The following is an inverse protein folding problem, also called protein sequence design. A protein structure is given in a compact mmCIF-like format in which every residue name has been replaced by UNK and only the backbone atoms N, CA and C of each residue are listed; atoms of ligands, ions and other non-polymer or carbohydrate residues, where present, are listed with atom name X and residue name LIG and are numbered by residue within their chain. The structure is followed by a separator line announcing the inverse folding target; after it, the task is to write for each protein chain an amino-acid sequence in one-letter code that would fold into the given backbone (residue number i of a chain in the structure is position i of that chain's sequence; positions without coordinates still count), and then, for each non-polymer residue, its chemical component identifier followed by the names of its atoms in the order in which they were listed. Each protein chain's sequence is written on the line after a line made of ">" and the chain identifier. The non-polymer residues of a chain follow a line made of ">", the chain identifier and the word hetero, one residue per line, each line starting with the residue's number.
data_IF_995561768172
#
_entry.id   IF_995561768172
#
_cell.length_a   1.000
_cell.length_b   1.000
_cell.length_c   1.000
_cell.angle_alpha   90.00
_cell.angle_beta   90.00
_cell.angle_gamma   90.00
#
_symmetry.space_group_name_H-M   'P 1'
#
loop_
_entity.id
_entity.type
_entity.pdbx_description
1 polymer ?
#
# COMPACT_ATOMS: atom_id res chain seq x y z
N UNK A 1 -5.23 0.18 9.86
CA UNK A 1 -5.33 -1.07 8.97
C UNK A 1 -6.67 -1.48 8.22
N UNK A 2 -7.93 -1.64 9.54
CA UNK A 2 -9.30 -2.03 8.78
C UNK A 2 -9.57 -1.18 7.17
N UNK A 3 -9.49 0.31 7.37
CA UNK A 3 -9.84 0.57 5.99
C UNK A 3 -8.83 0.49 4.59
N UNK A 4 -7.38 0.08 4.97
CA UNK A 4 -6.76 -0.25 4.01
C UNK A 4 -7.31 -1.36 3.55
N UNK A 5 -7.16 -2.50 4.04
CA UNK A 5 -7.96 -3.93 4.09
C UNK A 5 -9.17 -3.84 3.20
N UNK A 6 -10.26 -2.98 3.52
CA UNK A 6 -11.46 -3.56 3.12
C UNK A 6 -10.88 -2.56 1.96
N UNK A 7 -10.64 -1.24 1.55
CA UNK A 7 -10.40 -0.82 0.24
C UNK A 7 -9.59 -1.66 -0.89
N UNK A 8 -8.30 -2.14 -0.03
CA UNK A 8 -7.48 -3.22 -0.97
C UNK A 8 -8.72 -4.49 -1.66
N UNK A 9 -9.43 -4.89 -0.48
CA UNK A 9 -10.44 -6.09 -1.38
C UNK A 9 -11.44 -5.50 -2.09
N UNK A 10 -12.17 -4.02 -2.03
CA UNK A 10 -12.97 -3.96 -3.17
C UNK A 10 -12.38 -3.49 -3.94
N UNK A 11 -11.33 -3.13 -4.61
CA UNK A 11 -10.40 -2.86 -5.30
C UNK A 11 -10.10 -3.93 -6.41
N UNK A 12 -9.55 -5.26 -5.32
CA UNK A 12 -9.12 -6.38 -6.50
C UNK A 12 -10.44 -6.97 -6.97
N UNK A 13 -11.54 -6.97 -6.00
CA UNK A 13 -13.19 -7.61 -6.54
C UNK A 13 -13.40 -6.81 -7.75
N UNK A 14 -13.25 -5.07 -7.70
CA UNK A 14 -13.64 -4.35 -8.87
C UNK A 14 -12.71 -4.55 -10.13
N UNK A 15 -11.51 -4.83 -9.85
CA UNK A 15 -10.40 -4.93 -10.94
C UNK A 15 -10.51 -6.38 -11.76
N UNK A 16 -10.90 -7.69 -10.93
CA UNK A 16 -10.97 -9.24 -11.39
C UNK A 16 -12.48 -8.92 -12.29
N UNK A 17 -13.30 -8.10 -11.33
CA UNK A 17 -14.92 -8.51 -12.24
C UNK A 17 -14.53 -7.64 -13.69
N UNK A 18 -13.92 -6.50 -13.77
CA UNK A 18 -13.52 -6.04 -14.98
C UNK A 18 -12.96 -7.08 -16.48
N UNK A 19 -12.05 -7.72 -15.51
CA UNK A 19 -11.67 -8.90 -16.69
C UNK A 19 -12.25 -10.29 -17.03
N UNK A 20 -13.63 -10.40 -15.99
CA UNK A 20 -14.86 -10.90 -16.65
C UNK A 20 -15.16 -10.96 -18.12
N UNK A 21 -14.80 -11.70 -19.29
CA UNK A 21 -15.17 -11.37 -20.92
C UNK A 21 -16.70 -11.39 -21.08
N UNK A 22 -16.99 -11.81 -20.44
CA UNK A 22 -18.27 -12.17 -20.72
C UNK A 22 -19.13 -11.25 -19.47
N UNK A 23 -18.80 -10.10 -19.10
CA UNK A 23 -19.53 -9.32 -18.60
C UNK A 23 -18.92 -7.35 -18.64
N UNK A 24 -19.70 -6.87 -19.40
CA UNK A 24 -19.71 -5.71 -19.58
C UNK A 24 -19.29 -4.65 -18.43
N UNK A 25 -18.58 -4.91 -17.29
CA UNK A 25 -18.57 -4.05 -16.20
C UNK A 25 -17.30 -3.14 -16.45
N UNK A 26 -18.08 -1.82 -16.42
CA UNK A 26 -16.91 -0.45 -16.84
C UNK A 26 -17.10 0.47 -15.51
N UNK A 27 -18.11 0.72 -14.74
CA UNK A 27 -18.63 1.38 -14.28
C UNK A 27 -19.02 0.58 -12.71
N UNK A 28 -19.03 1.65 -11.56
CA UNK A 28 -19.20 1.39 -9.93
C UNK A 28 -20.49 0.76 -10.14
N UNK A 29 -21.99 1.00 -10.71
CA UNK A 29 -23.38 1.15 -10.88
C UNK A 29 -23.14 -0.93 -11.25
N UNK A 30 -22.73 -1.23 -12.40
CA UNK A 30 -22.51 -2.34 -12.94
C UNK A 30 -21.86 -3.29 -12.16
N UNK A 31 -20.95 -2.58 -11.69
CA UNK A 31 -20.42 -3.57 -10.54
C UNK A 31 -20.92 -4.47 -9.36
N UNK A 32 -21.82 -3.28 -8.51
CA UNK A 32 -22.69 -3.45 -7.17
C UNK A 32 -23.81 -4.36 -7.65
N UNK A 33 -24.17 -3.73 -9.09
CA UNK A 33 -25.55 -5.34 -9.70
C UNK A 33 -25.03 -6.26 -9.83
N UNK A 34 -23.88 -6.44 -10.20
CA UNK A 34 -23.54 -8.00 -10.56
C UNK A 34 -22.88 -8.66 -8.98
N UNK A 35 -22.50 -8.14 -8.11
CA UNK A 35 -22.30 -8.62 -7.04
C UNK A 35 -23.47 -9.21 -6.52
N UNK A 36 -24.14 -8.12 -6.34
CA UNK A 36 -25.58 -8.52 -5.50
C UNK A 36 -26.50 -9.08 -6.29
N UNK A 37 -26.38 -9.49 -7.50
CA UNK A 37 -27.32 -10.25 -8.59
C UNK A 37 -26.72 -12.19 -8.08
N UNK A 38 -25.45 -12.20 -7.62
CA UNK A 38 -24.46 -13.42 -7.52
C UNK A 38 -24.32 -13.61 -5.92
N UNK A 39 -25.14 -12.72 -4.91
CA UNK A 39 -24.91 -13.07 -3.36
C UNK A 39 -26.22 -13.16 -2.97
N UNK A 40 -26.63 -13.74 -1.82
CA UNK A 40 -27.83 -14.06 -1.14
C UNK A 40 -28.52 -12.77 -0.36
N UNK A 41 -27.62 -11.43 -0.84
CA UNK A 41 -28.19 -10.21 0.01
C UNK A 41 -28.50 -9.24 -0.96
N UNK A 42 -29.54 -8.58 -0.31
CA UNK A 42 -30.33 -7.31 -0.77
C UNK A 42 -29.29 -6.23 -0.86
N UNK A 43 -29.21 -5.31 -2.36
CA UNK A 43 -28.64 -4.54 -2.37
C UNK A 43 -29.00 -3.29 -2.00
N UNK A 44 -30.21 -3.37 -1.02
CA UNK A 44 -30.24 -2.35 -0.13
C UNK A 44 -29.29 -1.67 0.62
N UNK A 45 -28.68 -2.72 1.14
CA UNK A 45 -27.96 -2.73 2.53
C UNK A 45 -26.65 -1.48 2.25
N UNK A 46 -26.39 -0.96 0.71
CA UNK A 46 -25.49 0.14 0.33
C UNK A 46 -24.00 -0.52 0.84
N UNK A 47 -24.11 -1.45 0.86
CA UNK A 47 -22.39 -2.05 1.38
C UNK A 47 -21.20 -2.04 1.04
N UNK A 48 -20.95 -2.46 -0.33
CA UNK A 48 -20.51 -1.64 -1.45
C UNK A 48 -19.88 -0.21 -1.33
N UNK A 49 -20.29 0.32 -0.65
CA UNK A 49 -20.26 2.16 -0.99
C UNK A 49 -19.74 1.98 0.57
N UNK A 50 -19.70 1.45 1.38
CA UNK A 50 -19.03 1.51 2.55
C UNK A 50 -17.71 0.86 2.23
N UNK A 51 -17.51 -0.11 1.45
CA UNK A 51 -16.85 -1.17 1.51
C UNK A 51 -15.30 -0.10 0.44
N UNK A 52 -16.00 0.33 -0.63
CA UNK A 52 -15.23 1.22 -1.46
C UNK A 52 -14.46 1.97 -0.45
N UNK A 53 -14.68 2.92 0.69
CA UNK A 53 -14.08 3.60 1.55
C UNK A 53 -13.93 2.62 2.55
N UNK A 54 -13.69 1.53 2.71
CA UNK A 54 -13.06 1.19 4.11
C UNK A 54 -13.90 1.57 5.35
N UNK A 55 -15.55 1.66 5.48
CA UNK A 55 -16.02 2.09 6.48
C UNK A 55 -16.51 1.04 6.61
N UNK A 56 -16.92 -0.14 6.64
CA UNK A 56 -17.20 -1.62 6.83
C UNK A 56 -16.45 -2.53 6.56
N UNK A 57 -16.15 -3.57 7.80
CA UNK A 57 -15.43 -4.93 7.21
C UNK A 57 -16.60 -5.60 6.88
N UNK A 58 -16.26 -6.41 5.56
CA UNK A 58 -17.11 -7.80 4.91
C UNK A 58 -17.35 -8.71 6.14
N UNK A 59 -18.27 -8.90 6.52
CA UNK A 59 -19.05 -10.13 6.82
C UNK A 59 -18.70 -11.40 6.59
N UNK A 60 -18.88 -12.43 7.23
CA UNK A 60 -18.46 -14.06 6.61
C UNK A 60 -19.04 -14.21 5.60
N UNK A 61 -20.14 -13.99 5.38
CA UNK A 61 -21.19 -14.34 4.28
C UNK A 61 -20.54 -13.43 2.74
N UNK A 62 -20.35 -12.12 3.14
CA UNK A 62 -19.86 -11.81 2.13
C UNK A 62 -18.38 -12.23 1.18
N UNK A 63 -17.41 -12.65 2.78
CA UNK A 63 -16.54 -13.08 2.50
C UNK A 63 -16.54 -14.43 1.44
N UNK A 64 -17.56 -15.48 1.39
CA UNK A 64 -17.64 -16.46 1.00
C UNK A 64 -18.67 -16.67 0.05
N UNK A 65 -19.48 -15.47 -0.44
CA UNK A 65 -20.00 -14.98 -1.42
C UNK A 65 -18.90 -14.25 -2.71
N UNK A 66 -18.15 -13.59 -2.02
CA UNK A 66 -16.95 -12.82 -3.54
C UNK A 66 -16.08 -14.15 -3.39
N UNK A 67 -15.70 -14.90 -2.83
CA UNK A 67 -14.73 -15.79 -2.73
C UNK A 67 -14.95 -16.70 -4.50
N UNK A 68 -16.70 -17.49 -4.20
CA UNK A 68 -17.16 -18.22 -4.93
C UNK A 68 -17.42 -17.39 -6.54
N UNK A 69 -17.35 -16.25 -6.63
CA UNK A 69 -17.65 -15.09 -7.48
C UNK A 69 -15.96 -14.96 -8.15
N UNK A 70 -15.15 -14.46 -7.81
CA UNK A 70 -13.63 -14.25 -7.95
C UNK A 70 -12.84 -14.80 -6.45
N UNK A 71 -12.58 -16.12 -7.37
CA UNK A 71 -11.26 -16.43 -6.18
C UNK A 71 -10.04 -15.76 -6.29
N UNK A 72 -9.73 -15.70 -4.93
CA UNK A 72 -8.71 -15.10 -4.28
C UNK A 72 -8.92 -13.86 -3.55
N UNK A 73 -10.11 -14.01 -3.64
CA UNK A 73 -10.64 -12.81 -2.95
C UNK A 73 -10.77 -12.24 -1.54
N UNK A 74 -10.71 -13.96 -0.90
CA UNK A 74 -10.36 -14.00 1.04
C UNK A 74 -9.18 -13.80 1.11
N UNK A 75 -8.19 -14.08 0.31
CA UNK A 75 -6.89 -14.34 0.64
C UNK A 75 -6.24 -12.65 0.80
N UNK A 76 -6.91 -11.54 0.08
CA UNK A 76 -6.86 -10.77 -0.22
C UNK A 76 -7.42 -9.76 1.30
N UNK A 77 -8.61 -10.16 1.65
CA UNK A 77 -9.05 -9.34 2.79
C UNK A 77 -8.66 -10.00 4.38
N UNK A 78 -7.78 -11.34 3.93
CA UNK A 78 -7.18 -11.93 5.52
C UNK A 78 -5.62 -12.11 5.47
N UNK A 79 -5.18 -11.59 4.14
CA UNK A 79 -3.74 -11.12 4.19
C UNK A 79 -2.99 -10.71 5.81
N UNK A 80 -1.96 -11.71 5.99
CA UNK A 80 -1.35 -11.27 7.35
C UNK A 80 -0.45 -9.92 7.49
N UNK A 81 -0.32 -9.31 6.33
CA UNK A 81 0.11 -8.10 6.05
C UNK A 81 -0.89 -6.94 7.03
N UNK A 82 -2.11 -7.00 7.53
CA UNK A 82 -3.09 -6.37 7.80
C UNK A 82 -3.21 -6.54 9.09
N UNK A 83 -2.31 -7.08 10.07
CA UNK A 83 -2.02 -7.67 11.32
C UNK A 83 -1.01 -6.70 11.85
N UNK A 84 0.23 -6.32 10.90
CA UNK A 84 1.41 -6.53 11.44
C UNK A 84 1.75 -4.98 12.35
N UNK A 85 0.23 -4.03 12.70
CA UNK A 85 0.51 -3.65 13.91
C UNK A 85 0.53 -4.05 15.03
N UNK A 86 -0.65 -5.31 15.84
CA UNK A 86 -0.84 -5.93 16.55
C UNK A 86 -0.20 -7.19 16.81
N UNK A 87 1.04 -7.31 16.15
CA UNK A 87 1.75 -8.81 15.89
C UNK A 87 2.90 -8.21 17.21
N UNK A 88 3.38 -8.59 17.87
CA UNK A 88 4.13 -9.38 18.72
C UNK A 88 4.95 -10.65 18.14
N UNK A 89 5.55 -10.05 17.23
CA UNK A 89 6.89 -10.92 16.36
C UNK A 89 8.11 -11.44 17.58
N UNK A 90 7.60 -12.88 17.36
CA UNK A 90 9.04 -13.14 18.16
C UNK A 90 9.58 -14.17 17.01
N UNK A 91 10.67 -15.32 17.42
CA UNK A 91 11.40 -15.94 16.00
C UNK A 91 10.79 -17.25 15.38
N UNK A 92 9.56 -17.93 16.43
CA UNK A 92 9.19 -18.53 15.57
C UNK A 92 7.57 -18.32 15.25
N UNK A 93 7.33 -17.13 15.22
CA UNK A 93 6.02 -16.89 14.91
C UNK A 93 6.84 -15.91 13.80
N UNK A 94 7.64 -15.21 13.46
CA UNK A 94 8.01 -14.97 12.41
C UNK A 94 8.39 -15.53 10.94
N UNK A 95 8.90 -16.99 11.49
CA UNK A 95 9.33 -18.26 10.70
C UNK A 95 8.37 -19.44 10.51
N UNK A 96 7.38 -18.86 11.24
CA UNK A 96 5.99 -19.72 10.82
C UNK A 96 5.13 -19.01 9.89
N UNK A 97 4.92 -17.32 9.75
CA UNK A 97 4.43 -16.40 8.98
C UNK A 97 5.34 -16.28 7.51
N UNK A 98 6.55 -16.83 7.56
CA UNK A 98 7.57 -17.00 6.52
C UNK A 98 7.32 -18.15 5.59
N UNK A 99 7.06 -19.90 6.66
CA UNK A 99 6.34 -20.58 5.88
C UNK A 99 4.92 -20.45 5.67
N UNK A 100 4.12 -19.35 5.49
CA UNK A 100 2.63 -19.38 5.42
C UNK A 100 2.47 -18.62 4.25
N UNK A 101 4.08 -18.12 3.77
CA UNK A 101 3.88 -16.98 2.32
C UNK A 101 3.18 -18.39 1.22
N UNK A 102 3.14 -17.38 -0.15
CA UNK A 102 3.04 -18.03 -1.35
C UNK A 102 4.07 -18.82 -1.84
N UNK A 103 4.28 -20.38 -2.09
CA UNK A 103 5.13 -20.93 -2.59
C UNK A 103 6.38 -20.40 -3.26
N UNK A 104 5.92 -19.14 -4.52
CA UNK A 104 7.12 -18.99 -5.05
C UNK A 104 7.70 -17.90 -4.44
N UNK A 105 7.22 -17.50 -3.42
CA UNK A 105 8.00 -16.46 -2.50
C UNK A 105 8.84 -17.24 -1.75
N UNK A 106 7.86 -17.87 -0.43
CA UNK A 106 8.44 -18.49 0.50
C UNK A 106 9.61 -19.24 0.09
N UNK A 107 9.94 -19.98 -1.23
CA UNK A 107 11.33 -20.30 -1.62
C UNK A 107 12.41 -19.47 -1.99
N UNK A 108 12.13 -18.46 -1.74
CA UNK A 108 13.18 -16.88 -1.55
C UNK A 108 13.41 -16.60 0.14
N UNK A 109 12.61 -16.83 0.80
CA UNK A 109 12.56 -16.55 2.75
C UNK A 109 12.92 -17.21 3.43
N UNK A 110 12.92 -18.92 2.78
CA UNK A 110 12.99 -19.64 4.10
C UNK A 110 13.39 -21.15 3.30
N UNK A 111 14.71 -21.55 3.75
CA UNK A 111 15.54 -22.99 3.31
C UNK A 111 14.32 -23.99 3.95
N UNK A 112 13.61 -24.78 2.82
CA UNK A 112 12.76 -25.28 3.12
C UNK A 112 13.01 -27.28 4.06
N UNK A 113 14.31 -27.77 3.67
CA UNK A 113 14.90 -28.88 4.43
C UNK A 113 15.68 -28.22 6.11
N UNK A 114 15.44 -27.16 5.85
CA UNK A 114 16.36 -26.34 7.55
C UNK A 114 15.56 -25.71 8.04
N UNK A 115 14.09 -25.56 7.70
CA UNK A 115 13.35 -24.58 8.66
C UNK A 115 13.85 -23.62 9.17
N UNK A 116 14.62 -22.69 8.51
CA UNK A 116 15.31 -21.32 8.70
C UNK A 116 15.12 -20.82 7.56
N UNK A 117 15.83 -19.00 8.40
CA UNK A 117 15.86 -18.40 7.13
C UNK A 117 16.54 -18.25 6.28
N UNK A 118 16.75 -18.40 4.54
CA UNK A 118 17.66 -18.28 4.27
C UNK A 118 18.93 -16.73 3.97
N UNK A 119 20.17 -17.21 3.70
CA UNK A 119 20.99 -16.29 3.29
C UNK A 119 20.38 -14.93 2.40
N UNK A 120 20.11 -13.56 2.66
CA UNK A 120 19.45 -13.09 2.19
C UNK A 120 20.11 -11.84 0.87
N UNK A 121 20.29 -11.86 -0.03
CA UNK A 121 21.07 -10.90 -0.66
C UNK A 121 20.18 -10.47 -1.46
N UNK A 122 20.66 -8.75 -1.83
CA UNK A 122 20.21 -7.41 -2.71
C UNK A 122 19.39 -8.65 -4.32
N UNK A 123 19.73 -9.51 -4.74
CA UNK A 123 19.50 -10.09 -5.68
C UNK A 123 18.45 -10.71 -5.13
N UNK A 124 17.67 -11.73 -4.15
CA UNK A 124 16.85 -11.93 -3.42
C UNK A 124 15.61 -11.19 -3.31
N UNK A 125 15.74 -9.98 -2.79
CA UNK A 125 15.32 -8.97 -2.44
C UNK A 125 14.61 -7.99 -3.73
N UNK A 126 15.42 -8.27 -4.70
CA UNK A 126 14.66 -7.97 -6.11
C UNK A 126 13.85 -8.54 -6.75
N UNK A 127 14.16 -9.72 -6.90
CA UNK A 127 13.21 -11.19 -7.08
C UNK A 127 12.09 -10.92 -6.65
N UNK A 128 11.99 -10.89 -5.26
CA UNK A 128 10.57 -10.90 -4.38
C UNK A 128 9.68 -9.50 -4.22
N UNK A 129 10.29 -8.20 -4.86
CA UNK A 129 10.11 -7.31 -4.81
C UNK A 129 9.28 -7.17 -6.34
N UNK A 130 9.21 -8.27 -7.35
CA UNK A 130 8.49 -8.03 -8.96
C UNK A 130 7.82 -8.97 -8.78
N UNK A 131 7.12 -9.64 -7.55
CA UNK A 131 6.31 -10.11 -7.71
C UNK A 131 5.03 -9.00 -7.22
N UNK A 132 3.62 -9.72 -7.69
CA UNK A 132 2.40 -9.01 -7.95
C UNK A 132 1.57 -8.87 -6.93
N UNK A 133 1.68 -9.22 -5.53
CA UNK A 133 0.78 -9.92 -4.88
C UNK A 133 1.45 -9.16 -3.37
N UNK A 134 0.28 -9.01 -2.18
CA UNK A 134 1.12 -8.49 -1.10
C UNK A 134 1.57 -9.38 0.02
N UNK A 135 2.07 -10.89 -0.32
CA UNK A 135 2.98 -10.95 -0.36
C UNK A 135 4.51 -10.68 -0.79
N UNK A 136 4.62 -10.06 -1.66
CA UNK A 136 5.93 -9.28 -2.05
C UNK A 136 6.55 -8.19 -0.67
N UNK A 137 5.55 -7.63 -0.57
CA UNK A 137 5.91 -6.73 0.62
C UNK A 137 6.01 -7.26 2.27
N UNK A 138 4.96 -8.23 2.22
CA UNK A 138 4.96 -8.78 3.69
C UNK A 138 6.21 -9.85 3.46
N UNK A 139 6.91 -10.45 2.69
CA UNK A 139 8.03 -11.23 3.28
C UNK A 139 9.18 -10.63 3.24
N UNK A 140 9.74 -8.98 2.45
CA UNK A 140 10.56 -8.42 2.93
C UNK A 140 10.08 -7.56 4.38
N UNK A 141 9.05 -7.27 4.97
CA UNK A 141 9.09 -6.88 6.09
C UNK A 141 9.55 -7.79 7.43
N UNK A 142 8.56 -9.29 6.71
CA UNK A 142 9.18 -10.60 7.56
C UNK A 142 10.53 -10.21 7.79
N UNK A 143 11.51 -10.91 6.37
CA UNK A 143 12.55 -10.41 6.75
C UNK A 143 13.67 -9.36 7.56
N UNK A 144 12.67 -8.18 7.18
CA UNK A 144 13.03 -6.87 8.28
C UNK A 144 13.03 -7.59 9.81
N UNK A 145 11.89 -7.66 9.93
CA UNK A 145 11.52 -8.18 11.87
C UNK A 145 12.49 -9.50 11.98
N UNK A 146 13.18 -10.27 11.11
CA UNK A 146 14.20 -11.15 11.25
C UNK A 146 15.50 -10.73 11.65
N UNK A 147 15.61 -9.73 11.04
CA UNK A 147 16.73 -9.00 10.89
C UNK A 147 16.87 -7.90 12.27
N UNK A 148 15.94 -7.77 13.00
CA UNK A 148 15.73 -7.06 14.05
C UNK A 148 15.96 -8.04 15.61
N UNK A 149 15.24 -9.70 14.97
CA UNK A 149 15.40 -10.71 16.50
C UNK A 149 16.92 -11.08 16.10
N UNK A 150 17.49 -11.01 15.33
CA UNK A 150 18.83 -11.94 15.10
C UNK A 150 20.09 -10.05 15.54
N UNK A 151 19.13 -9.49 15.57
CA UNK A 151 20.17 -7.97 15.33
C UNK A 151 21.05 -7.48 14.13
N UNK A 152 20.21 -8.40 13.56
CA UNK A 152 21.39 -8.01 11.81
C UNK A 152 20.76 -6.58 11.34
N UNK A 153 21.23 -5.82 12.02
CA UNK A 153 21.51 -4.24 11.10
C UNK A 153 21.36 -4.00 9.83
N UNK A 154 22.46 -4.78 9.44
CA UNK A 154 22.44 -4.68 7.70
C UNK A 154 21.34 -5.43 6.77
N UNK A 155 21.04 -6.41 7.39
CA UNK A 155 19.79 -6.76 6.59
C UNK A 155 18.66 -6.34 7.04
N UNK A 156 18.10 -5.12 8.30
CA UNK A 156 17.40 -4.68 8.21
C UNK A 156 17.13 -3.17 7.32
N UNK A 157 18.43 -2.66 7.29
CA UNK A 157 18.74 -2.13 6.13
C UNK A 157 18.82 -2.19 4.77
N UNK A 158 18.99 -3.20 4.09
CA UNK A 158 18.48 -3.72 3.16
C UNK A 158 17.49 -4.41 2.70
N UNK A 159 16.39 -4.77 3.41
CA UNK A 159 15.07 -4.56 3.36
C UNK A 159 14.26 -2.97 3.41
N UNK A 160 14.62 -2.66 4.45
CA UNK A 160 13.97 -1.46 4.56
C UNK A 160 14.66 -0.12 3.31
N UNK A 161 15.56 -0.51 2.53
CA UNK A 161 16.23 0.11 1.20
C UNK A 161 15.24 -0.55 -0.18
N UNK A 162 15.04 -1.62 -0.24
CA UNK A 162 14.12 -2.73 -0.83
C UNK A 162 12.90 -2.05 -1.30
N UNK A 163 12.45 -1.76 0.30
CA UNK A 163 11.16 -1.37 -0.12
C UNK A 163 10.46 0.44 -0.42
N UNK A 164 11.61 1.39 0.20
CA UNK A 164 11.60 2.54 -0.09
C UNK A 164 12.26 2.79 -1.82
N UNK A 165 12.72 1.67 -2.63
CA UNK A 165 13.30 1.61 -3.61
C UNK A 165 12.18 1.16 -5.18
N UNK A 166 11.38 0.07 -4.04
CA UNK A 166 10.18 -0.77 -5.21
C UNK A 166 8.89 0.08 -5.39
N UNK A 167 8.47 1.31 -3.92
CA UNK A 167 7.52 1.62 -4.13
C UNK A 167 6.52 1.86 -5.51
N UNK A 168 6.64 2.44 -6.02
CA UNK A 168 6.41 3.20 -7.51
C UNK A 168 6.24 1.09 -8.11
N UNK A 169 6.77 0.44 -7.81
CA UNK A 169 6.80 -1.25 -8.65
C UNK A 169 5.81 -1.63 -7.49
N UNK A 170 6.01 -1.47 -6.40
CA UNK A 170 4.60 -1.90 -5.75
C UNK A 170 3.02 -1.58 -6.16
N UNK A 171 3.57 -0.69 -6.27
CA UNK A 171 1.85 -0.04 -7.31
C UNK A 171 1.84 -0.34 -8.45
N UNK A 172 2.79 -0.51 -9.42
CA UNK A 172 2.26 -0.58 -10.52
C UNK A 172 2.17 -2.43 -10.99
N UNK A 173 2.43 -3.27 -9.99
CA UNK A 173 1.90 -4.79 -10.03
C UNK A 173 1.11 -4.94 -9.03
N UNK A 174 1.05 -4.27 -8.08
CA UNK A 174 -0.15 -4.87 -7.56
C UNK A 174 -0.93 -3.61 -7.95
N UNK A 175 -2.59 -3.75 -8.65
CA UNK A 175 -2.80 -3.00 -9.03
C UNK A 175 -4.17 -2.16 -8.04
N UNK A 176 -4.82 -3.44 -7.48
CA UNK A 176 -5.85 -3.40 -6.21
C UNK A 176 -5.45 -2.55 -4.76
N UNK A 177 -3.87 -2.22 -4.82
CA UNK A 177 -3.46 -1.55 -4.07
C UNK A 177 -3.20 0.36 -3.94
N UNK A 178 -3.91 0.56 -5.02
CA UNK A 178 -3.41 1.72 -5.42
C UNK A 178 -4.15 2.71 -4.97
N UNK A 179 -5.60 2.76 -4.31
CA UNK A 179 -6.20 3.34 -3.37
C UNK A 179 -5.49 3.16 -1.86
N UNK A 180 -5.46 2.19 -1.62
CA UNK A 180 -5.42 1.86 0.22
C UNK A 180 -3.69 1.64 0.72
N UNK A 181 -2.90 2.01 -0.79
CA UNK A 181 -1.31 2.20 -0.20
C UNK A 181 -1.17 3.57 0.53
N UNK A 182 -1.90 4.30 0.63
CA UNK A 182 -1.77 5.27 1.27
C UNK A 182 -1.32 4.68 2.90
N UNK A 183 -2.53 4.32 3.72
CA UNK A 183 -2.62 3.68 4.82
C UNK A 183 -1.68 2.12 4.78
N UNK A 184 -1.36 1.58 4.28
CA UNK A 184 -0.82 0.35 4.39
C UNK A 184 0.95 0.98 4.49
N UNK A 185 1.21 1.69 3.57
CA UNK A 185 2.71 2.70 3.44
C UNK A 185 2.89 3.08 4.94
N UNK A 186 2.13 4.13 5.30
CA UNK A 186 2.13 4.40 6.87
C UNK A 186 2.34 3.88 7.61
N UNK A 187 1.86 2.51 7.56
CA UNK A 187 2.18 1.65 8.82
C UNK A 187 3.37 0.96 8.67
N UNK A 188 3.92 0.71 7.36
CA UNK A 188 4.95 -0.33 7.30
C UNK A 188 5.72 0.73 7.62
N UNK A 189 6.37 2.43 6.90
CA UNK A 189 7.25 2.94 7.02
C UNK A 189 7.03 3.22 8.50
N UNK A 190 6.15 3.13 9.49
CA UNK A 190 6.06 3.98 10.69
C UNK A 190 6.63 2.37 11.55
N UNK A 191 6.94 1.51 11.22
CA UNK A 191 7.56 0.51 11.93
C UNK A 191 8.69 0.04 11.40
N UNK A 192 9.06 0.46 10.33
CA UNK A 192 10.48 0.34 9.52
C UNK A 192 11.74 1.51 9.86
N UNK A 193 12.57 1.33 9.96
CA UNK A 193 13.96 2.26 10.24
C UNK A 193 15.25 1.41 9.89
N UNK A 194 15.83 3.11 9.35
CA UNK A 194 17.08 2.20 9.12
C UNK A 194 18.07 2.31 10.37
N UNK A 195 19.33 1.67 10.51
CA UNK A 195 20.15 1.81 11.69
C UNK A 195 21.57 1.54 10.83
N UNK A 196 22.37 2.77 11.30
CA UNK A 196 23.60 3.20 10.81
C UNK A 196 24.53 3.06 12.18
N UNK A 197 25.41 2.70 12.59
CA UNK A 197 26.46 2.99 13.40
C UNK A 197 27.28 3.85 12.83
N UNK A 198 27.75 4.94 14.55
CA UNK A 198 28.86 6.09 14.11
C UNK A 198 30.06 5.34 14.83
N UNK A 199 30.73 5.28 14.39
CA UNK A 199 32.20 4.34 15.16
C UNK A 199 31.58 3.01 15.62
N UNK A 200 31.74 1.91 16.48
CA UNK A 200 31.03 0.98 17.54
C UNK A 200 30.07 0.95 18.06
N UNK A 201 29.69 1.90 18.43
CA UNK A 201 28.53 2.30 19.61
C UNK A 201 27.63 3.44 19.42
N UNK A 202 27.70 4.17 18.62
CA UNK A 202 26.55 5.19 18.16
C UNK A 202 25.86 4.77 17.29
N UNK A 203 24.79 4.64 17.56
CA UNK A 203 23.32 3.87 16.48
C UNK A 203 22.96 5.17 16.07
N UNK A 204 23.05 5.64 14.91
CA UNK A 204 22.10 6.93 14.19
C UNK A 204 20.98 6.13 13.80
N UNK A 205 19.70 6.73 14.15
CA UNK A 205 18.38 5.96 12.98
C UNK A 205 17.91 6.67 12.47
N UNK A 206 17.26 6.20 11.08
CA UNK A 206 16.67 7.33 10.48
C UNK A 206 15.76 6.69 9.55
N UNK A 207 14.15 7.78 9.93
CA UNK A 207 12.88 7.30 10.18
C UNK A 207 12.61 7.28 8.39
N UNK A 208 12.35 6.58 7.66
CA UNK A 208 11.82 6.46 5.69
C UNK A 208 10.11 7.15 5.66
N UNK A 209 10.35 8.81 5.21
CA UNK A 209 9.23 9.40 4.91
C UNK A 209 9.18 9.27 3.43
N UNK A 210 7.80 8.04 3.43
CA UNK A 210 7.37 7.71 2.18
C UNK A 210 6.45 8.68 1.13
N UNK A 211 6.42 9.85 1.87
CA UNK A 211 5.46 10.56 1.05
C UNK A 211 6.50 11.53 0.52
N UNK A 212 7.53 12.07 1.48
CA UNK A 212 8.45 12.90 0.53
C UNK A 212 8.84 12.26 0.10
N UNK A 213 9.12 10.99 0.01
CA UNK A 213 9.87 10.29 -1.52
C UNK A 213 8.75 9.77 -2.78
N UNK A 214 7.70 10.01 -2.51
CA UNK A 214 6.74 10.28 -3.37
C UNK A 214 7.13 11.64 -4.20
N UNK A 215 6.60 12.76 -3.58
CA UNK A 215 7.32 13.81 -3.87
C UNK A 215 8.24 13.94 -4.54
N UNK A 216 9.55 13.90 -4.17
CA UNK A 216 10.70 13.74 -4.87
C UNK A 216 11.46 12.61 -6.15
N UNK A 217 11.55 11.51 -5.62
CA UNK A 217 11.49 10.45 -6.47
C UNK A 217 10.69 9.73 -7.17
N UNK A 218 9.38 9.58 -7.35
CA UNK A 218 8.45 9.02 -8.01
C UNK A 218 8.01 9.52 -9.63
N UNK A 219 7.66 8.44 -10.08
CA UNK A 219 7.74 9.18 -12.04
C UNK A 219 6.66 10.24 -11.70
N UNK A 220 6.16 10.75 -12.46
CA UNK A 220 5.22 11.98 -12.52
C UNK A 220 3.94 11.46 -12.21
N UNK A 221 3.40 10.39 -13.28
CA UNK A 221 2.17 10.02 -13.68
C UNK A 221 1.55 8.97 -12.25
N UNK A 222 2.67 8.24 -11.42
CA UNK A 222 2.43 7.61 -10.45
C UNK A 222 2.23 8.01 -9.55
N UNK A 223 3.19 9.31 -9.21
CA UNK A 223 2.93 10.29 -8.00
C UNK A 223 1.66 11.08 -8.02
N UNK A 224 1.26 11.32 -9.18
CA UNK A 224 -0.10 12.78 -9.44
C UNK A 224 -1.04 11.63 -9.73
N UNK A 225 -1.33 10.79 -9.92
CA UNK A 225 -1.85 9.13 -9.76
C UNK A 225 -2.44 8.68 -8.09
N UNK A 226 -1.60 8.94 -7.17
CA UNK A 226 -1.23 8.63 -5.66
C UNK A 226 -1.97 9.95 -5.26
N UNK A 227 -1.50 10.97 -5.23
CA UNK A 227 -2.19 12.19 -4.63
C UNK A 227 -3.83 12.36 -5.16
N UNK A 228 -4.07 11.99 -6.04
CA UNK A 228 -5.24 12.01 -6.92
C UNK A 228 -6.70 11.02 -5.89
N UNK A 229 -5.58 9.99 -5.76
CA UNK A 229 -6.43 8.83 -4.72
C UNK A 229 -6.40 9.23 -3.39
N UNK A 230 -5.45 9.86 -2.70
CA UNK A 230 -5.45 10.54 -1.62
C UNK A 230 -6.39 11.61 -1.50
N UNK A 231 -6.62 12.80 -2.38
CA UNK A 231 -7.43 13.04 -2.51
C UNK A 231 -9.17 12.67 -2.70
N UNK A 232 -9.42 12.02 -3.50
CA UNK A 232 -10.22 11.08 -3.77
C UNK A 232 -11.14 10.19 -2.25
N UNK A 233 -10.09 10.15 -1.42
CA UNK A 233 -10.09 9.45 -0.16
C UNK A 233 -10.36 10.29 0.81
N UNK A 234 -9.95 11.47 0.79
CA UNK A 234 -9.67 12.69 2.05
C UNK A 234 -11.01 13.66 1.65
N UNK A 235 -11.98 13.23 0.57
CA UNK A 235 -13.37 13.68 0.69
C UNK A 235 -14.30 13.22 1.86
N UNK A 236 -14.21 12.02 1.46
CA UNK A 236 -15.07 11.66 2.88
C UNK A 236 -14.78 11.83 4.36
N UNK A 237 -15.17 12.55 5.04
CA UNK A 237 -15.67 13.15 6.26
C UNK A 237 -14.67 12.42 7.59
N UNK A 238 -14.81 11.06 7.65
CA UNK A 238 -14.16 10.35 8.56
C UNK A 238 -12.82 9.93 7.78
N UNK A 239 -12.62 9.68 6.54
CA UNK A 239 -11.01 9.48 6.52
C UNK A 239 -10.08 10.69 6.62
N UNK A 240 -11.01 11.72 6.26
CA UNK A 240 -10.35 12.77 6.07
C UNK A 240 -9.97 13.34 7.45
N UNK A 241 -10.26 12.70 8.49
CA UNK A 241 -9.83 13.18 10.15
C UNK A 241 -8.80 12.20 10.50
N UNK A 242 -8.44 10.92 9.68
CA UNK A 242 -7.80 9.94 9.97
C UNK A 242 -6.20 10.62 9.29
N UNK A 243 -6.59 11.58 8.21
CA UNK A 243 -5.34 11.95 7.33
C UNK A 243 -5.20 13.59 7.51
N UNK A 244 -5.31 14.37 8.61
CA UNK A 244 -5.76 15.39 9.01
C UNK A 244 -4.24 15.85 9.44
N UNK A 245 -3.35 14.94 10.48
CA UNK A 245 -1.89 14.72 10.62
C UNK A 245 -1.05 14.75 9.71
N UNK A 246 -0.94 14.30 8.52
CA UNK A 246 -0.18 13.70 7.45
C UNK A 246 0.26 14.72 6.71
N UNK A 247 1.63 14.86 6.68
CA UNK A 247 2.27 15.65 5.95
C UNK A 247 1.93 15.38 4.46
N UNK A 248 1.78 16.22 3.25
CA UNK A 248 2.34 16.14 1.98
C UNK A 248 3.03 16.91 1.05
N UNK A 249 4.30 16.23 0.74
CA UNK A 249 4.97 16.80 0.22
C UNK A 249 5.13 16.89 -1.08
N UNK A 250 4.59 18.33 -1.85
CA UNK A 250 4.42 18.89 -3.34
C UNK A 250 5.24 19.52 -4.19
N UNK A 251 5.99 19.07 -4.95
CA UNK A 251 6.27 20.76 -5.52
C UNK A 251 5.63 21.85 -6.85
N UNK A 252 5.78 22.87 -6.47
CA UNK A 252 5.22 23.81 -7.19
C UNK A 252 4.59 23.44 -8.59
N UNK A 253 4.94 22.94 -9.10
CA UNK A 253 4.56 22.52 -10.82
C UNK A 253 3.49 21.38 -10.76
N UNK A 254 3.74 20.25 -9.52
CA UNK A 254 2.75 19.39 -9.48
C UNK A 254 1.53 19.80 -8.77
N UNK A 255 1.19 20.87 -8.13
CA UNK A 255 0.11 21.63 -7.97
C UNK A 255 -0.81 22.35 -8.48
N UNK A 256 0.44 23.10 -9.61
CA UNK A 256 -0.46 23.61 -10.56
C UNK A 256 -0.89 23.04 -11.54
N UNK A 257 -0.52 21.46 -11.88
CA UNK A 257 -1.12 20.35 -11.99
C UNK A 257 -2.53 19.61 -11.49
N UNK A 258 -2.50 19.54 -10.65
CA UNK A 258 -3.57 18.66 -9.81
C UNK A 258 -4.65 20.25 -9.82
N UNK A 259 -4.59 21.22 -9.19
CA UNK A 259 -5.34 22.52 -9.55
C UNK A 259 -6.20 22.42 -10.50
N UNK A 260 -5.42 22.39 -11.87
CA UNK A 260 -5.86 22.46 -13.23
C UNK A 260 -6.76 20.71 -13.25
N UNK A 261 -6.75 19.82 -13.01
CA UNK A 261 -7.52 18.62 -13.25
C UNK A 261 -8.59 18.73 -12.21
N UNK A 262 -8.15 19.05 -11.03
CA UNK A 262 -9.43 19.48 -10.16
C UNK A 262 -10.65 19.99 -10.61
N UNK A 263 -10.12 21.19 -10.94
CA UNK A 263 -10.89 22.28 -11.87
C UNK A 263 -12.03 21.76 -12.79
N UNK A 264 -11.46 20.72 -13.87
CA UNK A 264 -12.17 19.56 -14.51
C UNK A 264 -13.00 18.82 -13.65
N UNK A 265 -13.06 18.65 -13.09
CA UNK A 265 -13.98 17.47 -12.51
C UNK A 265 -15.24 18.41 -12.52
N UNK A 266 -16.36 18.00 -12.86
CA UNK A 266 -18.07 18.39 -13.00
C UNK A 266 -18.68 18.44 -11.58
N UNK A 267 -18.20 17.92 -10.74
CA UNK A 267 -18.53 17.92 -9.36
C UNK A 267 -17.81 19.09 -8.42
N UNK A 268 -16.62 19.50 -8.89
CA UNK A 268 -15.72 20.66 -8.04
C UNK A 268 -15.84 21.50 -8.48
N UNK A 269 -16.56 22.40 -9.21
CA UNK A 269 -16.59 23.64 -10.13
C UNK A 269 -16.55 25.11 -8.79
N UNK A 270 -16.56 24.21 -7.57
CA UNK A 270 -16.17 25.60 -6.35
C UNK A 270 -14.99 25.38 -6.16
N UNK A 271 -14.66 26.61 -7.10
CA UNK A 271 -13.37 28.22 -6.88
C UNK A 271 -12.35 27.18 -6.19
N UNK A 272 -11.62 26.27 -6.06
CA UNK A 272 -10.46 25.48 -5.83
C UNK A 272 -9.00 25.98 -5.64
N UNK A 273 -8.97 26.87 -4.07
CA UNK A 273 -7.57 27.17 -3.84
C UNK A 273 -7.10 25.75 -3.45
N UNK A 274 -6.15 25.35 -3.81
CA UNK A 274 -4.88 24.25 -3.03
C UNK A 274 -4.81 24.28 -1.31
N UNK A 275 -4.49 25.65 -0.84
CA UNK A 275 -4.79 26.00 0.05
C UNK A 275 -6.08 25.20 0.95
N UNK A 276 -7.62 25.39 0.59
CA UNK A 276 -8.46 24.76 1.12
C UNK A 276 -8.38 23.08 1.35
N UNK A 277 -7.46 22.42 0.65
CA UNK A 277 -7.48 21.15 0.23
C UNK A 277 -6.90 20.41 1.43
N UNK A 278 -5.93 21.03 2.13
CA UNK A 278 -4.87 20.12 3.26
C UNK A 278 -4.71 21.79 3.88
N UNK A 279 -5.16 22.13 5.18
CA UNK A 279 -5.47 23.68 5.35
C UNK A 279 -4.44 23.82 6.06
N UNK A 280 -2.91 22.68 6.88
CA UNK A 280 -2.49 23.09 7.33
C UNK A 280 -1.39 22.44 7.47
N UNK A 281 -0.70 21.56 6.31
CA UNK A 281 0.07 20.39 6.05
C UNK A 281 1.12 20.17 4.41
N UNK A 282 1.23 21.10 3.74
CA UNK A 282 1.58 21.24 2.46
C UNK A 282 3.36 21.51 3.07
N UNK A 283 3.63 20.79 2.76
CA UNK A 283 5.19 20.84 2.88
C UNK A 283 5.93 21.61 0.99
N UNK A 284 5.96 22.44 0.60
CA UNK A 284 6.31 22.91 -0.76
C UNK A 284 8.05 22.38 -0.67
N UNK A 285 8.40 21.64 -1.51
CA UNK A 285 9.81 21.78 -1.28
C UNK A 285 10.34 21.79 -3.02
N UNK A 286 11.47 22.21 -3.56
CA UNK A 286 11.90 22.56 -4.78
C UNK A 286 12.57 21.10 -4.92
N UNK A 287 12.87 20.42 -6.38
CA UNK A 287 13.08 19.33 -6.86
C UNK A 287 14.43 20.11 -7.15
N UNK A 288 15.60 19.00 -6.38
CA UNK A 288 16.78 19.19 -6.60
C UNK A 288 16.72 18.74 -7.79
N UNK A 289 17.01 20.19 -8.59
CA UNK A 289 17.28 19.36 -10.11
C UNK A 289 19.17 18.19 -10.43
N UNK A 290 18.52 17.14 -10.72
CA UNK A 290 19.91 16.22 -11.14
C UNK A 290 20.60 16.83 -12.36
N UNK A 291 21.12 18.29 -12.32
CA UNK A 291 22.14 18.92 -13.41
C UNK A 291 22.75 19.41 -12.30
N UNK A 292 23.82 18.81 -11.93
CA UNK A 292 25.51 19.60 -10.90
C UNK A 292 26.20 18.38 -10.70
N UNK A 293 26.54 17.66 -12.31
CA UNK A 293 28.01 17.11 -12.16
C UNK A 293 28.27 17.96 -12.57
N UNK A 294 29.34 18.71 -11.54
CA UNK A 294 30.19 19.19 -11.54
C UNK A 294 31.47 18.29 -10.80
N UNK A 295 32.10 17.29 -11.53
CA UNK A 295 33.83 17.65 -12.04
C UNK A 295 34.32 16.73 -13.12
#
# INVERSE_FOLDING_TARGET
>A
MEYAKTITWYDYLFNEAKKLKDLKITNEYQFYKFMYSNSRHSPEDKLFKKYKFGLSTPQKSWKESSEEIIPGATDIIEHPIWNIESIELNSDKIISEMHNLALDIREYVICEGMYSPQPISYSILNKISSFKNLDAIYAIYLLYQWGLIINNHQLCNYCAQSLEKNLTTFLLNINYLYRSHIFLFDIIFDKIKKITYKGLTIAEVTNINWRQLRGTNWKSDIRMNSYISEYNLSKNSVISKKLENKEIYISYSDSLILNAKFATDPNDIITLNFNDFFPFHIISYIPKNKTETHN
#
